data_IF_395739910687
#
_entry.id   IF_395739910687
#
_cell.length_a   1.000
_cell.length_b   1.000
_cell.length_c   1.000
_cell.angle_alpha   90.00
_cell.angle_beta   90.00
_cell.angle_gamma   90.00
#
_symmetry.space_group_name_H-M   'P 1'
#
loop_
_entity.id
_entity.type
_entity.pdbx_description
1 polymer ?
#
# COMPACT_ATOMS: atom_id res chain seq x y z
N UNK A 1 -50.29 40.08 -17.63
CA UNK A 1 -49.98 39.01 -18.87
C UNK A 1 -48.97 38.14 -18.73
N UNK A 2 -49.04 37.45 -17.82
CA UNK A 2 -48.19 35.99 -17.09
C UNK A 2 -48.11 35.03 -17.94
N UNK A 3 -47.11 34.19 -18.74
CA UNK A 3 -47.41 33.22 -19.54
C UNK A 3 -46.60 32.16 -18.61
N UNK A 4 -46.80 30.75 -18.56
CA UNK A 4 -45.95 30.25 -17.90
C UNK A 4 -45.52 29.41 -18.58
N UNK A 5 -44.26 28.77 -18.28
CA UNK A 5 -43.50 27.78 -18.55
C UNK A 5 -44.17 26.34 -19.05
N UNK A 6 -43.77 25.83 -19.96
CA UNK A 6 -44.99 24.27 -20.28
C UNK A 6 -43.96 23.36 -19.35
N UNK A 7 -44.84 22.26 -19.07
CA UNK A 7 -44.05 20.99 -18.53
C UNK A 7 -43.51 19.81 -19.43
N UNK A 8 -42.33 19.64 -18.88
CA UNK A 8 -41.54 18.24 -19.82
C UNK A 8 -42.57 17.07 -19.90
N UNK A 9 -42.52 16.09 -21.19
CA UNK A 9 -43.02 15.42 -21.47
C UNK A 9 -42.03 13.97 -20.84
N UNK A 10 -43.20 12.64 -20.72
CA UNK A 10 -42.64 11.66 -20.38
C UNK A 10 -42.27 11.03 -21.26
N UNK A 11 -41.04 9.82 -21.06
CA UNK A 11 -40.11 9.22 -21.91
C UNK A 11 -40.86 8.38 -22.46
N UNK A 12 -40.66 7.52 -23.90
CA UNK A 12 -41.52 6.43 -24.76
C UNK A 12 -41.29 5.21 -23.49
N UNK A 13 -42.16 4.26 -23.21
CA UNK A 13 -41.82 2.70 -22.78
C UNK A 13 -40.93 2.05 -23.70
N UNK A 14 -40.09 1.21 -23.25
CA UNK A 14 -39.23 0.04 -23.85
C UNK A 14 -40.03 -0.92 -23.95
N UNK A 15 -40.40 -1.48 -24.43
CA UNK A 15 -41.35 -2.74 -25.03
C UNK A 15 -40.24 -3.51 -24.87
N UNK A 16 -40.92 -4.97 -24.08
CA UNK A 16 -39.79 -6.01 -24.21
C UNK A 16 -39.75 -6.64 -26.02
N UNK A 17 -38.82 -7.50 -26.09
CA UNK A 17 -38.29 -7.98 -26.52
C UNK A 17 -38.11 -9.38 -26.20
N UNK A 18 -38.85 -10.16 -25.69
CA UNK A 18 -38.96 -11.97 -25.32
C UNK A 18 -38.62 -12.81 -26.50
N UNK A 19 -37.01 -13.27 -26.43
CA UNK A 19 -36.51 -14.15 -27.79
C UNK A 19 -36.99 -15.48 -27.20
N UNK A 20 -37.52 -16.45 -28.01
CA UNK A 20 -38.14 -17.64 -27.49
C UNK A 20 -36.77 -18.77 -27.91
N UNK A 21 -36.76 -19.31 -27.19
CA UNK A 21 -35.45 -20.48 -27.00
C UNK A 21 -36.68 -21.76 -27.15
N UNK A 22 -35.84 -22.25 -28.56
CA UNK A 22 -37.08 -23.63 -28.85
C UNK A 22 -36.10 -24.75 -28.77
N UNK A 23 -36.49 -26.02 -28.66
CA UNK A 23 -35.57 -27.43 -28.45
C UNK A 23 -35.55 -28.39 -29.33
N UNK A 24 -34.89 -28.74 -29.49
CA UNK A 24 -34.07 -30.49 -29.84
C UNK A 24 -34.32 -30.79 -31.30
N UNK A 25 -33.69 -32.00 -32.24
CA UNK A 25 -33.52 -32.72 -31.85
C UNK A 25 -32.13 -33.76 -31.43
N UNK A 26 -31.85 -34.79 -30.93
CA UNK A 26 -31.15 -35.82 -30.59
C UNK A 26 -31.14 -37.27 -31.27
N UNK A 27 -30.23 -37.85 -31.58
CA UNK A 27 -29.59 -38.80 -32.07
C UNK A 27 -29.85 -40.25 -33.37
N UNK A 28 -29.04 -40.94 -33.52
CA UNK A 28 -28.80 -41.76 -33.00
C UNK A 28 -26.87 -42.43 -33.38
N UNK A 29 -25.59 -43.04 -32.32
CA UNK A 29 -26.09 -44.26 -31.76
C UNK A 29 -25.61 -45.52 -32.86
N UNK A 30 -24.80 -45.99 -32.15
CA UNK A 30 -23.80 -47.36 -32.19
C UNK A 30 -22.66 -47.49 -31.68
N UNK A 31 -22.34 -48.49 -30.21
CA UNK A 31 -22.44 -49.52 -29.89
C UNK A 31 -20.89 -50.03 -29.86
N UNK A 32 -20.50 -50.36 -28.52
CA UNK A 32 -19.13 -51.25 -27.93
C UNK A 32 -18.69 -52.32 -28.77
N UNK A 33 -17.35 -52.29 -28.98
CA UNK A 33 -16.33 -54.03 -28.87
C UNK A 33 -16.11 -53.91 -27.28
N UNK A 34 -16.29 -55.29 -26.56
CA UNK A 34 -15.49 -55.72 -26.03
C UNK A 34 -14.31 -56.32 -26.45
N UNK A 35 -12.28 -56.22 -25.84
CA UNK A 35 -11.31 -57.37 -26.17
C UNK A 35 -10.76 -57.48 -25.27
N UNK A 36 -10.38 -58.81 -24.18
CA UNK A 36 -9.60 -58.99 -23.41
C UNK A 36 -8.00 -59.13 -24.04
N UNK A 37 -7.22 -59.27 -23.81
CA UNK A 37 -6.79 -60.51 -23.60
C UNK A 37 -4.88 -60.32 -23.80
N UNK A 38 -4.05 -60.60 -22.91
CA UNK A 38 -2.85 -61.23 -23.01
C UNK A 38 -1.06 -60.32 -23.22
N UNK A 39 -0.53 -60.07 -22.27
CA UNK A 39 0.11 -61.32 -21.48
C UNK A 39 2.02 -61.27 -21.74
N UNK A 40 2.27 -61.00 -20.37
CA UNK A 40 3.49 -61.55 -20.24
C UNK A 40 5.11 -60.95 -20.62
N UNK A 41 5.85 -60.49 -20.27
CA UNK A 41 6.92 -61.11 -19.17
C UNK A 41 7.97 -59.49 -18.93
N UNK A 42 8.54 -60.43 -17.77
CA UNK A 42 9.84 -60.18 -17.47
C UNK A 42 10.74 -58.45 -17.56
N UNK A 43 11.82 -58.37 -16.56
CA UNK A 43 12.51 -58.96 -15.75
C UNK A 43 12.87 -57.92 -14.63
N UNK A 44 12.56 -58.51 -13.08
CA UNK A 44 13.31 -58.39 -12.13
C UNK A 44 14.85 -58.33 -12.05
N UNK A 45 16.02 -57.44 -11.65
CA UNK A 45 17.43 -57.21 -11.50
C UNK A 45 17.59 -55.75 -11.25
N UNK A 46 17.79 -55.38 -10.38
CA UNK A 46 19.08 -55.38 -9.44
C UNK A 46 18.43 -54.46 -8.09
N UNK A 47 18.67 -55.56 -6.82
CA UNK A 47 18.67 -54.47 -6.08
C UNK A 47 19.74 -54.66 -5.59
N UNK A 48 20.19 -53.50 -4.27
CA UNK A 48 21.57 -53.91 -3.33
C UNK A 48 22.99 -53.33 -4.14
N UNK A 49 23.17 -51.86 -4.35
CA UNK A 49 24.67 -51.14 -3.87
C UNK A 49 24.42 -49.78 -3.86
N UNK A 50 24.87 -49.31 -2.66
CA UNK A 50 24.89 -47.85 -2.51
C UNK A 50 24.25 -47.12 -0.91
N UNK A 51 23.84 -47.84 -0.33
CA UNK A 51 23.73 -46.75 1.17
C UNK A 51 25.29 -46.23 1.18
N UNK A 52 25.25 -44.91 1.24
CA UNK A 52 25.91 -44.31 1.38
C UNK A 52 26.18 -43.02 0.25
N UNK A 53 26.69 -41.46 0.52
CA UNK A 53 26.82 -40.18 -0.17
C UNK A 53 25.46 -39.61 -0.97
N UNK A 54 24.36 -39.87 -0.38
CA UNK A 54 23.52 -38.99 -0.77
C UNK A 54 22.81 -37.69 0.00
N UNK A 55 23.77 -37.56 1.12
CA UNK A 55 22.61 -36.88 2.14
C UNK A 55 23.58 -35.48 2.82
N UNK A 56 25.20 -35.26 2.00
CA UNK A 56 25.72 -34.45 2.67
C UNK A 56 26.21 -33.04 1.46
N UNK A 57 25.11 -33.00 0.63
CA UNK A 57 24.91 -31.52 -0.12
C UNK A 57 23.95 -30.74 0.44
N UNK A 58 23.74 -30.78 1.91
CA UNK A 58 23.11 -29.21 2.26
C UNK A 58 24.50 -28.60 2.06
N UNK A 59 24.22 -27.61 1.13
CA UNK A 59 25.28 -26.50 1.01
C UNK A 59 25.51 -25.76 2.74
N UNK A 60 26.33 -25.66 3.11
CA UNK A 60 25.81 -25.36 4.27
C UNK A 60 25.67 -23.81 4.04
N UNK A 61 24.42 -23.30 4.07
CA UNK A 61 23.48 -22.23 3.67
C UNK A 61 24.32 -21.22 4.76
N UNK A 62 24.95 -20.25 4.27
CA UNK A 62 25.59 -19.47 4.57
C UNK A 62 24.34 -18.32 5.47
N UNK A 63 23.99 -18.70 7.08
CA UNK A 63 23.20 -17.66 7.42
C UNK A 63 23.47 -16.36 7.31
N UNK A 64 22.99 -15.41 6.97
CA UNK A 64 23.10 -13.96 7.03
C UNK A 64 22.93 -13.63 7.97
N UNK A 65 23.68 -12.32 8.38
CA UNK A 65 23.44 -11.43 9.52
C UNK A 65 22.72 -10.40 8.83
N UNK A 66 21.39 -9.74 9.30
CA UNK A 66 20.65 -9.18 8.07
C UNK A 66 19.91 -7.84 8.97
N UNK A 67 20.67 -6.92 8.12
CA UNK A 67 19.66 -5.88 8.64
C UNK A 67 18.56 -5.14 7.86
N UNK A 68 17.40 -5.22 8.46
CA UNK A 68 15.93 -5.50 7.92
C UNK A 68 15.50 -3.41 8.02
N UNK A 69 15.76 -3.08 6.62
CA UNK A 69 15.44 -1.81 6.84
C UNK A 69 13.52 -1.25 6.13
N UNK A 70 13.60 -0.94 7.43
CA UNK A 70 11.72 -0.36 7.46
C UNK A 70 12.04 0.96 6.77
N UNK A 71 10.92 1.14 6.02
CA UNK A 71 10.83 2.59 5.53
C UNK A 71 9.25 3.07 5.39
N UNK A 72 8.51 2.63 4.51
CA UNK A 72 6.44 2.24 4.87
C UNK A 72 6.95 0.66 5.70
N UNK A 73 6.00 -0.11 5.05
CA UNK A 73 6.25 -1.29 5.38
C UNK A 73 6.13 -1.97 7.54
N UNK A 74 5.77 -0.17 8.51
CA UNK A 74 5.72 -0.49 9.48
C UNK A 74 4.67 -1.29 10.29
N UNK A 75 4.85 -2.93 10.26
CA UNK A 75 3.92 -3.82 10.05
C UNK A 75 4.87 -5.28 10.34
N UNK A 76 4.14 -5.50 10.86
CA UNK A 76 4.69 -7.07 11.01
C UNK A 76 3.72 -8.44 10.19
N UNK A 77 2.62 -8.01 10.51
CA UNK A 77 1.73 -8.88 9.40
C UNK A 77 2.02 -8.68 7.83
N UNK A 78 1.97 -9.58 7.19
CA UNK A 78 2.28 -10.17 5.82
C UNK A 78 3.55 -8.88 5.46
N UNK A 79 4.42 -9.08 6.22
CA UNK A 79 5.78 -8.59 5.51
C UNK A 79 6.51 -9.19 5.14
N UNK A 80 6.52 -9.80 3.46
CA UNK A 80 7.37 -10.41 2.86
C UNK A 80 8.31 -10.10 2.83
N UNK A 81 9.19 -9.05 3.26
CA UNK A 81 10.57 -8.68 3.22
C UNK A 81 11.26 -9.25 4.64
N UNK A 82 10.41 -8.74 6.07
CA UNK A 82 10.94 -9.15 6.70
C UNK A 82 10.63 -10.71 7.33
N UNK A 83 9.94 -11.58 6.53
CA UNK A 83 9.84 -13.22 6.27
C UNK A 83 11.11 -13.77 5.76
N UNK A 84 11.16 -13.58 4.99
CA UNK A 84 12.33 -13.74 3.88
C UNK A 84 13.96 -13.25 4.62
N UNK A 85 14.21 -12.51 5.23
CA UNK A 85 14.88 -11.83 5.99
C UNK A 85 15.17 -12.93 6.81
N UNK A 86 14.07 -13.00 7.86
CA UNK A 86 13.88 -13.92 8.58
C UNK A 86 14.34 -15.60 8.72
N UNK A 87 14.19 -16.01 7.95
CA UNK A 87 14.15 -16.92 6.98
C UNK A 87 15.54 -17.41 6.60
N UNK A 88 16.59 -16.46 5.79
CA UNK A 88 17.52 -16.56 5.60
C UNK A 88 18.84 -16.47 6.31
N UNK A 89 18.52 -15.79 7.73
CA UNK A 89 19.20 -15.24 8.23
C UNK A 89 19.53 -15.94 9.76
N UNK A 90 20.62 -15.68 10.43
CA UNK A 90 21.08 -16.49 12.24
C UNK A 90 20.86 -15.05 12.59
N UNK A 91 20.81 -14.13 12.40
CA UNK A 91 20.74 -12.50 13.20
C UNK A 91 20.10 -11.62 12.31
N UNK A 92 19.07 -11.26 12.92
CA UNK A 92 18.44 -9.68 12.32
C UNK A 92 18.55 -8.21 12.91
N UNK A 93 18.79 -7.06 12.30
CA UNK A 93 18.47 -5.90 12.89
C UNK A 93 17.30 -5.48 12.11
N UNK A 94 16.38 -5.01 13.15
CA UNK A 94 15.14 -4.74 12.40
C UNK A 94 15.56 -2.68 12.53
N UNK A 95 15.92 -2.36 11.46
CA UNK A 95 16.18 -0.52 11.56
C UNK A 95 15.22 0.23 11.04
N UNK A 96 15.26 1.28 11.26
CA UNK A 96 14.48 2.20 11.13
C UNK A 96 15.32 3.44 10.85
N UNK A 97 15.72 3.71 9.80
CA UNK A 97 16.99 5.60 9.59
C UNK A 97 15.72 6.78 9.20
N UNK A 98 16.45 7.44 10.42
CA UNK A 98 15.37 9.18 10.57
C UNK A 98 16.19 10.21 10.02
N UNK A 99 16.76 9.80 8.61
CA UNK A 99 16.91 11.09 8.04
C UNK A 99 16.33 12.05 7.69
N UNK A 100 16.64 13.38 8.20
CA UNK A 100 15.87 14.21 8.24
C UNK A 100 16.36 14.73 7.09
N UNK A 101 17.40 15.21 6.42
CA UNK A 101 18.05 15.21 5.43
C UNK A 101 17.52 15.11 4.11
N UNK A 102 17.49 13.61 4.21
CA UNK A 102 16.69 12.91 3.11
C UNK A 102 15.66 13.28 3.03
N UNK A 103 14.81 13.04 4.16
CA UNK A 103 13.54 13.10 4.20
C UNK A 103 12.95 14.96 3.49
N UNK A 104 13.19 15.92 4.42
CA UNK A 104 12.82 16.92 3.81
C UNK A 104 13.19 17.32 2.38
N UNK A 105 14.26 17.08 1.68
CA UNK A 105 14.92 17.41 0.51
C UNK A 105 13.56 16.33 -0.41
N UNK A 106 12.75 15.65 -0.22
CA UNK A 106 11.95 14.94 -1.24
C UNK A 106 10.21 14.77 -0.73
N UNK A 107 10.25 14.65 0.53
CA UNK A 107 8.91 15.40 1.13
C UNK A 107 8.75 16.35 2.14
N UNK A 108 7.28 17.13 1.98
CA UNK A 108 6.97 18.05 3.03
C UNK A 108 6.35 17.32 3.78
N UNK A 109 6.77 17.30 5.27
CA UNK A 109 6.26 16.54 6.26
C UNK A 109 5.84 17.89 7.32
N UNK A 110 4.66 17.81 7.61
CA UNK A 110 3.72 18.39 8.68
C UNK A 110 4.06 18.11 9.81
N UNK A 111 3.98 18.67 11.44
CA UNK A 111 4.29 18.07 12.75
C UNK A 111 2.99 17.01 12.43
N UNK A 112 1.85 17.03 12.18
CA UNK A 112 0.94 15.21 12.37
C UNK A 112 1.02 14.39 11.65
N UNK A 113 1.92 14.57 10.60
CA UNK A 113 2.43 13.70 10.24
C UNK A 113 3.89 12.64 10.28
N UNK A 114 4.66 14.10 11.12
CA UNK A 114 5.88 13.14 12.17
C UNK A 114 5.32 12.55 13.39
N UNK A 115 4.09 13.06 13.97
CA UNK A 115 3.46 12.47 15.59
C UNK A 115 2.68 10.89 15.12
N UNK A 116 2.29 10.77 13.62
CA UNK A 116 1.63 9.46 13.65
C UNK A 116 2.88 8.79 13.39
N UNK A 117 3.57 8.96 12.51
CA UNK A 117 4.96 8.11 12.52
C UNK A 117 5.76 7.54 13.30
N UNK A 118 5.70 8.89 14.82
CA UNK A 118 7.22 8.41 15.75
C UNK A 118 6.10 7.28 16.66
N UNK A 119 4.06 7.56 16.69
CA UNK A 119 3.35 6.20 17.17
C UNK A 119 3.81 5.16 16.40
N UNK A 120 3.86 4.99 15.33
CA UNK A 120 3.83 4.14 14.28
C UNK A 120 4.87 3.03 14.40
N UNK A 121 6.43 4.09 14.69
CA UNK A 121 7.52 3.29 15.34
C UNK A 121 7.79 2.89 16.26
N UNK A 122 6.71 3.04 17.39
CA UNK A 122 6.55 2.88 19.11
C UNK A 122 5.88 1.82 19.19
N UNK A 123 5.06 1.56 17.95
CA UNK A 123 3.75 0.30 17.92
C UNK A 123 4.93 -0.65 17.91
N UNK A 124 5.51 -0.62 16.71
CA UNK A 124 6.70 -1.50 15.61
C UNK A 124 7.95 -1.84 17.06
N UNK A 125 8.30 -1.34 17.22
CA UNK A 125 8.89 -1.38 18.58
C UNK A 125 7.53 -2.30 20.24
N UNK A 126 6.99 -1.85 20.06
CA UNK A 126 6.58 -2.91 21.53
C UNK A 126 5.97 -3.92 20.84
N UNK A 127 5.81 -4.12 19.44
CA UNK A 127 5.43 -5.52 18.55
C UNK A 127 6.08 -6.34 18.41
N UNK A 128 7.77 -5.47 17.99
CA UNK A 128 8.76 -6.77 17.88
C UNK A 128 9.46 -7.06 19.60
N UNK A 129 9.45 -6.37 20.49
CA UNK A 129 9.83 -6.74 21.90
C UNK A 129 8.82 -7.45 22.60
N UNK A 130 7.61 -8.11 21.65
CA UNK A 130 6.55 -8.80 22.01
C UNK A 130 7.11 -10.39 22.05
N UNK A 131 7.78 -10.25 20.46
CA UNK A 131 8.60 -11.06 19.61
C UNK A 131 9.98 -11.83 19.89
N UNK A 132 10.56 -11.20 21.25
CA UNK A 132 11.86 -10.78 21.76
C UNK A 132 12.96 -10.30 20.80
N UNK A 133 12.14 -9.75 20.01
CA UNK A 133 13.48 -8.53 19.47
C UNK A 133 13.17 -6.79 19.61
N UNK A 134 13.48 -6.03 18.60
CA UNK A 134 13.18 -4.93 18.99
C UNK A 134 14.12 -4.42 17.75
N UNK A 135 12.93 -2.90 17.70
CA UNK A 135 13.44 -1.78 16.48
C UNK A 135 14.86 -0.97 16.98
N UNK A 136 15.61 -0.89 15.99
CA UNK A 136 16.21 0.31 16.34
C UNK A 136 16.19 1.44 15.64
N UNK A 137 16.03 2.23 16.37
CA UNK A 137 15.98 3.74 15.17
C UNK A 137 17.46 4.55 15.51
N UNK A 138 17.92 5.06 14.18
CA UNK A 138 19.17 5.35 13.87
C UNK A 138 18.95 6.72 13.08
N UNK A 139 19.37 7.54 13.84
CA UNK A 139 19.35 9.12 13.29
C UNK A 139 20.73 9.75 12.47
N UNK A 140 20.29 9.75 11.34
CA UNK A 140 21.40 10.29 10.51
C UNK A 140 21.47 9.68 9.07
N UNK A 141 22.36 10.22 8.12
CA UNK A 141 22.40 9.94 6.46
C UNK A 141 22.12 8.58 6.25
N UNK A 142 21.30 7.91 5.33
CA UNK A 142 21.21 6.38 5.07
C UNK A 142 22.91 5.65 4.81
N UNK A 143 23.21 6.38 4.04
CA UNK A 143 24.50 5.55 3.44
C UNK A 143 25.80 5.41 4.45
N UNK A 144 25.98 7.03 5.29
CA UNK A 144 26.84 7.04 6.64
C UNK A 144 26.50 6.04 7.64
N UNK A 145 24.46 6.34 7.89
CA UNK A 145 24.39 5.13 8.87
C UNK A 145 24.73 3.66 8.20
N UNK A 146 24.23 3.32 6.85
CA UNK A 146 24.83 2.01 6.38
C UNK A 146 26.60 1.49 6.99
N UNK A 147 26.91 2.40 6.12
CA UNK A 147 28.54 2.18 6.10
C UNK A 147 29.35 1.72 7.69
N UNK A 148 28.78 2.67 8.97
CA UNK A 148 28.98 2.16 10.65
C UNK A 148 28.60 0.94 10.69
N UNK A 149 27.48 0.91 10.23
CA UNK A 149 26.70 -0.26 11.17
C UNK A 149 27.30 -1.67 10.31
N UNK A 150 27.43 -2.12 8.96
CA UNK A 150 27.42 -2.62 8.19
C UNK A 150 28.70 -3.56 8.59
N UNK A 151 29.74 -2.02 8.87
CA UNK A 151 30.97 -2.95 9.48
C UNK A 151 30.84 -3.23 10.83
N UNK A 152 30.27 -2.21 11.79
CA UNK A 152 30.07 -3.11 13.53
C UNK A 152 29.38 -4.31 13.30
N UNK A 153 28.56 -4.45 12.92
CA UNK A 153 27.75 -5.59 13.17
C UNK A 153 27.58 -6.69 12.02
N UNK A 154 28.58 -6.38 10.96
CA UNK A 154 29.42 -7.60 10.35
C UNK A 154 28.30 -8.09 9.32
N UNK A 155 27.59 -7.01 8.82
CA UNK A 155 26.16 -7.37 8.09
C UNK A 155 26.68 -8.11 6.71
N UNK A 156 26.01 -9.20 6.20
CA UNK A 156 25.97 -9.68 4.93
C UNK A 156 24.85 -9.52 4.02
N UNK A 157 23.66 -9.06 4.76
CA UNK A 157 22.78 -8.88 3.77
C UNK A 157 21.53 -7.46 4.35
N UNK A 158 21.23 -6.87 3.45
CA UNK A 158 20.31 -5.63 3.90
C UNK A 158 18.89 -5.90 2.80
N UNK A 159 17.94 -5.88 3.67
CA UNK A 159 16.61 -6.42 3.20
C UNK A 159 15.79 -5.04 3.77
N UNK A 160 15.16 -4.56 2.49
CA UNK A 160 14.63 -3.36 2.19
C UNK A 160 12.99 -3.75 1.55
N UNK A 161 11.60 -3.35 1.79
CA UNK A 161 10.66 -3.19 0.68
C UNK A 161 10.80 -2.27 -0.55
N UNK A 162 10.64 -3.35 -1.97
CA UNK A 162 10.92 -2.80 -2.86
C UNK A 162 10.02 -1.61 -3.16
N UNK A 163 9.45 -0.43 -3.02
CA UNK A 163 8.78 0.54 -3.11
C UNK A 163 8.98 1.27 -4.61
N UNK A 164 7.89 1.92 -4.72
CA UNK A 164 7.75 2.28 -6.31
C UNK A 164 8.47 3.75 -6.60
N UNK A 165 8.11 4.56 -5.13
CA UNK A 165 8.88 5.86 -5.48
C UNK A 165 9.90 6.34 -5.95
N UNK A 166 9.97 7.76 -7.00
CA UNK A 166 11.15 7.80 -7.33
C UNK A 166 12.25 7.99 -6.32
N UNK A 167 12.21 8.55 -5.30
CA UNK A 167 13.09 8.92 -3.81
C UNK A 167 13.98 7.22 -3.34
N UNK A 168 12.49 6.45 -3.27
CA UNK A 168 12.83 4.96 -2.40
C UNK A 168 13.47 3.80 -3.69
N UNK A 169 13.55 4.11 -4.94
CA UNK A 169 13.87 3.55 -6.03
C UNK A 169 15.67 4.03 -5.98
N UNK A 170 15.93 5.10 -6.35
CA UNK A 170 17.32 5.85 -6.02
C UNK A 170 18.05 5.53 -4.78
N UNK A 171 16.74 5.21 -3.69
CA UNK A 171 17.88 4.92 -2.21
C UNK A 171 18.48 3.57 -2.25
N UNK A 172 17.22 2.60 -3.00
CA UNK A 172 17.41 1.13 -2.96
C UNK A 172 18.63 0.46 -4.40
N UNK A 173 18.66 2.12 -5.08
CA UNK A 173 20.01 1.61 -6.23
C UNK A 173 21.15 2.12 -5.37
N UNK A 174 21.18 2.95 -4.71
CA UNK A 174 22.57 3.47 -4.21
C UNK A 174 22.86 2.56 -2.88
N UNK A 175 21.88 1.83 -2.02
CA UNK A 175 22.19 0.93 -1.29
C UNK A 175 22.36 -0.41 -1.96
N UNK A 176 22.19 -1.00 -3.00
CA UNK A 176 22.60 -1.81 -3.60
C UNK A 176 24.23 -1.63 -4.33
N UNK A 177 24.46 -0.72 -4.92
CA UNK A 177 25.85 -0.03 -5.72
C UNK A 177 26.42 -0.28 -3.88
N UNK A 178 26.12 0.33 -2.60
CA UNK A 178 27.04 0.19 -1.21
C UNK A 178 27.40 -1.44 -1.04
N UNK A 179 25.93 -1.99 -1.60
CA UNK A 179 26.61 -3.71 -1.28
C UNK A 179 27.61 -4.27 -2.18
N UNK A 180 27.72 -3.70 -3.63
CA UNK A 180 28.82 -3.95 -4.39
C UNK A 180 30.32 -3.72 -3.91
N UNK A 181 30.18 -2.66 -2.94
CA UNK A 181 31.69 -1.74 -2.81
C UNK A 181 31.64 -2.52 -1.11
N UNK A 182 30.79 -2.79 -0.06
CA UNK A 182 31.33 -3.40 1.05
C UNK A 182 30.92 -4.73 1.23
N UNK A 183 30.48 -5.90 0.23
CA UNK A 183 30.47 -7.41 0.10
C UNK A 183 29.23 -7.60 0.96
N UNK A 184 27.96 -7.23 0.43
CA UNK A 184 26.41 -7.59 1.53
C UNK A 184 25.73 -7.73 0.26
N UNK A 185 24.24 -8.61 0.18
CA UNK A 185 23.38 -8.26 -0.45
C UNK A 185 22.23 -7.88 0.13
N UNK A 186 21.80 -7.66 -1.39
CA UNK A 186 20.68 -6.75 -0.93
C UNK A 186 18.99 -7.73 -1.43
N UNK A 187 18.29 -7.84 -0.96
CA UNK A 187 16.92 -8.42 -1.10
C UNK A 187 15.81 -7.50 -0.75
N UNK A 188 15.03 -7.63 -1.95
CA UNK A 188 13.58 -6.67 -2.12
C UNK A 188 12.49 -7.27 -2.80
N UNK A 189 11.54 -7.16 -1.74
CA UNK A 189 9.89 -7.86 -2.04
C UNK A 189 8.94 -7.20 -2.22
N UNK A 190 7.93 -6.80 -2.96
CA UNK A 190 6.98 -6.26 -2.69
C UNK A 190 5.99 -6.27 -1.92
N UNK A 191 5.87 -5.26 -0.64
CA UNK A 191 5.28 -5.23 0.45
C UNK A 191 3.95 -4.35 0.27
N UNK A 192 4.23 -3.09 -0.71
CA UNK A 192 2.80 -2.27 -0.58
C UNK A 192 1.42 -2.14 -1.86
N UNK A 193 1.59 -3.10 -2.60
CA UNK A 193 0.79 -3.20 -3.72
C UNK A 193 0.12 -4.37 -3.56
N UNK A 194 -1.62 -4.28 -4.35
CA UNK A 194 -1.69 -6.30 -4.27
C UNK A 194 -1.42 -6.78 -5.42
N UNK A 195 -0.75 -6.13 -6.37
CA UNK A 195 -0.36 -6.80 -7.27
C UNK A 195 1.22 -6.06 -7.65
N UNK A 196 2.02 -6.97 -8.33
CA UNK A 196 3.47 -6.61 -8.95
C UNK A 196 2.97 -5.93 -9.93
N UNK A 197 3.33 -4.58 -10.27
CA UNK A 197 2.65 -3.66 -11.14
C UNK A 197 3.65 -4.02 -12.37
N UNK A 198 4.76 -4.47 -12.31
CA UNK A 198 5.47 -4.81 -13.83
C UNK A 198 4.19 -5.79 -14.62
N UNK A 199 3.65 -6.98 -14.14
CA UNK A 199 2.89 -7.99 -14.95
C UNK A 199 1.78 -7.01 -15.15
N UNK A 200 1.37 -6.00 -14.65
CA UNK A 200 -0.05 -4.89 -15.25
C UNK A 200 0.58 -4.40 -16.12
N UNK A 201 1.69 -3.96 -16.03
CA UNK A 201 2.30 -3.26 -17.55
C UNK A 201 2.64 -4.42 -18.52
N UNK A 202 3.06 -5.16 -18.35
CA UNK A 202 3.46 -6.30 -19.23
C UNK A 202 2.44 -6.95 -20.11
N UNK A 203 1.25 -6.94 -19.26
CA UNK A 203 -0.45 -7.38 -20.04
C UNK A 203 -0.64 -6.21 -20.67
N UNK A 204 -0.60 -5.00 -20.58
CA UNK A 204 -0.72 -3.82 -21.06
C UNK A 204 -0.27 -3.24 -22.33
N UNK A 205 0.98 -3.99 -22.74
CA UNK A 205 2.03 -4.45 -23.77
C UNK A 205 2.83 -3.03 -23.42
N UNK A 206 3.63 -2.75 -22.19
CA UNK A 206 4.33 -1.93 -21.92
C UNK A 206 4.09 -0.82 -21.39
N UNK A 207 2.78 -0.17 -21.40
CA UNK A 207 2.27 1.01 -21.20
C UNK A 207 1.02 0.90 -19.72
N UNK A 208 1.15 1.95 -18.86
CA UNK A 208 0.28 1.39 -17.79
C UNK A 208 -1.25 2.12 -18.42
N UNK A 209 -2.22 1.60 -18.03
CA UNK A 209 -3.33 1.12 -18.27
C UNK A 209 -3.86 2.93 -17.71
N UNK A 210 -4.70 4.07 -18.97
CA UNK A 210 -5.35 5.38 -18.05
C UNK A 210 -6.48 5.23 -18.23
N UNK A 211 -6.99 4.54 -18.30
CA UNK A 211 -8.55 4.26 -17.80
C UNK A 211 -8.49 3.15 -17.04
N UNK A 212 -9.92 3.49 -16.08
CA UNK A 212 -9.87 2.17 -15.08
C UNK A 212 -10.62 1.52 -15.46
N UNK A 213 -11.56 1.46 -16.25
CA UNK A 213 -12.20 0.13 -17.03
C UNK A 213 -10.83 -0.61 -17.78
N UNK A 214 -9.86 -0.03 -18.38
CA UNK A 214 -9.12 -0.77 -18.96
C UNK A 214 -7.94 -1.32 -17.98
N UNK A 215 -7.79 -0.73 -16.96
CA UNK A 215 -7.13 -1.53 -15.73
C UNK A 215 -8.12 -2.92 -15.31
N UNK A 216 -9.28 -2.75 -15.06
CA UNK A 216 -9.90 -3.95 -14.13
C UNK A 216 -9.84 -5.09 -15.63
N UNK A 217 -9.97 -4.92 -16.44
CA UNK A 217 -9.78 -5.25 -17.59
C UNK A 217 -8.39 -6.57 -17.67
N UNK A 218 -7.68 -5.94 -17.29
CA UNK A 218 -6.28 -6.28 -17.31
C UNK A 218 -5.94 -7.10 -16.16
N UNK A 219 -6.30 -6.76 -14.86
CA UNK A 219 -6.81 -7.46 -13.87
C UNK A 219 -7.45 -8.49 -13.89
N UNK A 220 -8.52 -8.50 -14.85
CA UNK A 220 -9.04 -9.87 -15.16
C UNK A 220 -8.93 -10.57 -15.66
N UNK A 221 -7.73 -10.72 -16.37
CA UNK A 221 -6.59 -11.64 -17.24
C UNK A 221 -5.49 -12.11 -15.98
N UNK A 222 -5.16 -11.08 -15.22
CA UNK A 222 -4.18 -11.61 -14.09
C UNK A 222 -4.70 -12.64 -13.13
N UNK A 223 -5.90 -12.48 -12.68
CA UNK A 223 -6.65 -13.18 -11.53
C UNK A 223 -6.67 -12.34 -10.12
N UNK A 224 -6.61 -13.35 -9.43
CA UNK A 224 -6.63 -12.85 -7.68
C UNK A 224 -5.20 -11.97 -7.61
N UNK A 225 -5.29 -11.23 -6.29
CA UNK A 225 -4.14 -10.77 -5.72
C UNK A 225 -3.42 -11.75 -5.26
N UNK A 226 -1.67 -11.11 -5.40
CA UNK A 226 -0.66 -11.88 -4.17
C UNK A 226 -1.54 -12.06 -2.51
N UNK A 227 -1.70 -13.56 -1.99
CA UNK A 227 -1.89 -13.91 -0.91
C UNK A 227 -1.19 -13.05 0.42
N UNK A 228 -1.77 -12.00 1.24
CA UNK A 228 -0.57 -12.15 2.13
C UNK A 228 0.04 -13.47 2.86
N UNK A 229 1.56 -12.94 2.90
CA UNK A 229 2.20 -13.99 3.99
C UNK A 229 1.73 -14.02 5.30
N UNK A 230 2.05 -15.36 5.99
CA UNK A 230 2.08 -15.58 7.10
C UNK A 230 2.48 -14.23 8.15
N UNK A 231 1.67 -15.11 9.31
CA UNK A 231 2.31 -13.69 10.38
C UNK A 231 3.80 -14.51 10.95
N UNK A 232 4.25 -13.63 11.49
CA UNK A 232 6.02 -13.55 12.36
C UNK A 232 5.76 -14.27 13.72
N UNK A 233 6.52 -14.92 13.77
CA UNK A 233 6.26 -15.59 15.22
C UNK A 233 7.62 -15.39 16.21
N UNK A 234 7.27 -15.69 17.66
CA UNK A 234 8.35 -15.96 18.60
C UNK A 234 9.36 -16.64 18.21
N UNK A 235 9.24 -17.69 17.12
CA UNK A 235 10.11 -18.73 16.86
C UNK A 235 11.04 -18.03 15.84
N UNK A 236 10.15 -17.66 15.06
CA UNK A 236 11.09 -16.96 13.90
C UNK A 236 12.31 -16.13 14.71
N UNK A 237 11.91 -15.14 15.50
CA UNK A 237 12.80 -14.34 16.23
C UNK A 237 13.79 -15.26 17.12
N UNK A 238 13.61 -16.25 17.84
CA UNK A 238 14.14 -17.17 18.31
C UNK A 238 15.33 -17.89 17.78
N UNK A 239 15.12 -18.63 16.62
CA UNK A 239 16.37 -19.04 15.48
C UNK A 239 17.23 -17.59 15.02
N UNK A 240 16.06 -16.74 14.40
CA UNK A 240 17.15 -15.76 13.83
C UNK A 240 17.22 -14.61 14.95
N UNK A 241 18.03 -14.43 15.84
CA UNK A 241 18.16 -13.68 17.21
C UNK A 241 18.75 -12.29 16.40
N UNK A 242 17.90 -11.73 17.26
CA UNK A 242 18.12 -10.00 17.35
C UNK A 242 19.45 -9.82 18.65
N UNK A 243 20.72 -9.39 18.05
CA UNK A 243 21.49 -9.14 18.97
C UNK A 243 21.21 -8.35 20.27
N UNK A 244 21.24 -8.36 21.67
CA UNK A 244 21.07 -7.25 22.68
C UNK A 244 21.68 -5.98 22.51
N UNK A 245 21.68 -5.59 21.25
CA UNK A 245 21.70 -4.06 21.34
C UNK A 245 20.67 -3.31 21.61
N UNK A 246 19.29 -3.74 21.69
CA UNK A 246 18.11 -3.46 22.43
C UNK A 246 18.06 -2.62 23.55
N UNK A 247 19.17 -2.34 24.26
CA UNK A 247 19.74 -1.53 25.49
C UNK A 247 20.01 -0.25 25.60
N UNK A 248 21.05 0.26 24.22
CA UNK A 248 21.65 1.68 23.84
C UNK A 248 20.40 2.72 23.85
N UNK A 249 20.38 3.35 24.57
CA UNK A 249 19.49 5.06 24.54
C UNK A 249 19.42 5.35 23.20
N UNK A 250 20.96 5.58 22.45
CA UNK A 250 21.18 5.94 21.07
C UNK A 250 19.79 5.19 19.96
N UNK A 251 19.54 4.55 19.95
CA UNK A 251 18.41 3.62 19.13
C UNK A 251 17.00 3.23 19.43
N UNK A 252 16.45 4.24 20.45
CA UNK A 252 15.15 4.73 21.34
C UNK A 252 14.64 5.40 19.41
N UNK A 253 13.22 5.08 19.59
CA UNK A 253 12.52 5.76 19.16
C UNK A 253 12.47 7.30 19.31
N UNK A 254 12.82 8.32 18.70
CA UNK A 254 13.03 9.65 19.12
C UNK A 254 11.20 10.45 19.47
N UNK A 255 11.61 11.37 20.39
CA UNK A 255 10.40 12.12 21.22
C UNK A 255 10.24 12.94 20.25
N UNK A 256 9.10 13.59 20.48
CA UNK A 256 8.47 15.01 19.82
C UNK A 256 9.51 15.70 19.91
N UNK A 257 10.16 16.41 21.05
CA UNK A 257 11.03 17.43 21.50
C UNK A 257 12.17 16.56 20.26
N UNK A 258 12.61 15.97 20.40
CA UNK A 258 13.52 15.49 19.52
C UNK A 258 13.83 15.97 18.12
N UNK A 259 12.79 16.09 17.43
CA UNK A 259 11.97 16.26 16.72
C UNK A 259 11.97 18.52 16.32
N UNK A 260 11.95 19.04 17.32
CA UNK A 260 11.31 20.18 17.39
C UNK A 260 10.18 20.08 16.63
N UNK A 261 9.28 19.18 17.15
CA UNK A 261 7.89 19.38 16.69
C UNK A 261 6.92 19.46 18.41
N UNK A 262 5.41 20.53 17.91
CA UNK A 262 4.99 20.00 19.49
C UNK A 262 4.48 18.84 20.11
N UNK A 263 4.39 18.89 21.25
CA UNK A 263 4.56 17.57 22.26
C UNK A 263 3.24 17.10 22.15
N UNK A 264 2.21 17.62 21.72
CA UNK A 264 0.68 17.07 21.80
C UNK A 264 -0.01 17.19 20.63
N UNK A 265 -0.56 15.86 20.05
CA UNK A 265 -1.02 15.70 18.51
C UNK A 265 -2.74 15.92 18.82
N UNK A 266 -3.36 16.96 18.21
CA UNK A 266 -4.69 16.87 18.46
C UNK A 266 -5.69 16.31 17.22
N UNK A 267 -4.91 15.25 16.09
CA UNK A 267 -5.27 14.78 15.38
C UNK A 267 -6.00 12.99 16.05
N UNK A 268 -7.13 13.18 16.07
CA UNK A 268 -7.69 11.95 16.39
C UNK A 268 -7.39 10.40 15.51
N UNK A 269 -5.92 10.28 14.82
CA UNK A 269 -5.43 9.11 14.53
C UNK A 269 -4.45 9.19 14.67
N UNK A 270 -4.38 8.08 15.64
CA UNK A 270 -3.00 7.25 15.95
C UNK A 270 -2.32 6.25 14.99
N UNK A 271 -0.76 6.60 15.15
CA UNK A 271 0.06 5.70 14.51
C UNK A 271 0.05 4.29 14.93
N UNK A 272 0.66 3.05 14.00
CA UNK A 272 0.54 1.86 14.69
C UNK A 272 -0.25 0.99 13.72
N UNK A 273 0.43 -0.33 13.57
CA UNK A 273 -0.15 -1.15 12.90
C UNK A 273 -1.16 -2.05 13.76
N UNK A 274 -1.03 -1.15 15.17
CA UNK A 274 -2.08 -2.46 16.49
C UNK A 274 -3.74 -1.43 16.22
N UNK A 275 -3.38 0.04 16.13
CA UNK A 275 -4.44 0.65 16.01
C UNK A 275 -4.94 0.51 14.64
N UNK A 276 -4.58 0.88 13.69
CA UNK A 276 -4.50 0.21 12.12
C UNK A 276 -5.51 -1.04 12.17
N UNK A 277 -5.36 -2.02 12.74
CA UNK A 277 -5.72 -4.00 12.70
C UNK A 277 -7.31 -3.37 14.02
N UNK A 278 -7.20 -3.00 14.68
CA UNK A 278 -8.31 -2.28 15.51
C UNK A 278 -9.51 -1.68 15.28
N UNK A 279 -9.04 -0.45 14.31
CA UNK A 279 -9.77 -0.03 13.28
C UNK A 279 -10.17 -0.82 12.28
N UNK A 280 -9.63 -1.59 11.46
CA UNK A 280 -10.21 -2.59 10.67
C UNK A 280 -10.96 -3.60 11.17
N UNK A 281 -10.61 -4.07 12.02
CA UNK A 281 -11.81 -5.41 12.96
C UNK A 281 -13.12 -4.88 12.86
N UNK A 282 -13.07 -3.24 14.09
CA UNK A 282 -14.51 -2.28 13.91
C UNK A 282 -15.16 -2.04 12.79
N UNK A 283 -14.76 -1.69 11.43
CA UNK A 283 -15.31 -1.68 10.03
C UNK A 283 -15.57 -3.22 9.58
N UNK A 284 -15.13 -3.80 9.74
CA UNK A 284 -15.47 -5.23 9.49
C UNK A 284 -16.63 -5.84 10.42
N UNK A 285 -17.16 -5.61 11.48
CA UNK A 285 -18.17 -5.99 12.25
C UNK A 285 -19.27 -5.82 11.72
N UNK A 286 -19.36 -4.38 11.22
CA UNK A 286 -20.97 -4.49 10.67
C UNK A 286 -20.66 -5.00 8.81
N UNK A 287 -20.75 -6.38 8.95
CA UNK A 287 -20.78 -6.75 7.42
C UNK A 287 -21.48 -6.42 6.51
N UNK A 288 -22.82 -5.95 6.89
CA UNK A 288 -24.08 -5.44 6.08
C UNK A 288 -23.45 -4.12 5.83
N UNK A 289 -22.99 -3.47 6.23
CA UNK A 289 -22.75 -1.74 6.19
C UNK A 289 -21.08 -2.58 5.17
N UNK A 290 -20.29 -3.19 5.23
CA UNK A 290 -19.01 -3.80 4.17
C UNK A 290 -19.97 -4.06 2.79
N UNK A 291 -20.82 -5.01 3.02
CA UNK A 291 -21.29 -6.05 1.94
C UNK A 291 -21.86 -4.74 0.88
N UNK A 292 -22.60 -3.42 1.62
CA UNK A 292 -23.00 -2.56 0.64
C UNK A 292 -22.41 -1.49 0.64
N UNK A 293 -21.76 -1.18 1.46
CA UNK A 293 -20.99 0.04 0.84
C UNK A 293 -20.51 0.66 -0.49
N UNK A 294 -20.83 1.86 -0.89
CA UNK A 294 -21.15 2.35 -1.80
C UNK A 294 -20.48 3.95 -1.82
N UNK A 295 -18.80 4.01 -2.71
CA UNK A 295 -18.65 5.37 -2.39
C UNK A 295 -19.06 6.51 -2.61
N UNK A 296 -20.00 6.72 -3.39
CA UNK A 296 -20.70 7.67 -3.96
C UNK A 296 -21.82 8.20 -2.88
N UNK A 297 -22.33 7.13 -2.65
CA UNK A 297 -23.40 7.34 -0.85
C UNK A 297 -22.65 7.70 0.15
N UNK A 298 -21.42 8.63 0.60
CA UNK A 298 -20.99 8.23 1.91
C UNK A 298 -21.26 10.12 2.09
N UNK A 299 -21.61 10.49 3.41
CA UNK A 299 -22.00 11.82 3.70
C UNK A 299 -20.22 12.39 3.95
N UNK A 300 -19.96 13.32 3.68
CA UNK A 300 -19.28 14.56 3.58
C UNK A 300 -19.04 15.08 5.29
N UNK A 301 -20.89 15.47 5.70
CA UNK A 301 -20.65 16.51 6.53
C UNK A 301 -20.83 15.76 7.80
N UNK A 302 -20.79 14.59 7.80
CA UNK A 302 -20.99 13.76 9.20
C UNK A 302 -19.63 14.18 9.94
N UNK A 303 -19.11 14.28 11.54
CA UNK A 303 -18.54 14.79 12.28
C UNK A 303 -17.74 13.39 12.54
N UNK A 304 -18.17 12.21 11.97
CA UNK A 304 -17.20 11.32 12.42
C UNK A 304 -17.02 10.18 10.87
N UNK A 305 -15.73 10.06 10.28
CA UNK A 305 -15.82 9.53 9.14
C UNK A 305 -16.67 8.91 8.79
N UNK A 306 -17.58 8.69 7.72
CA UNK A 306 -18.34 8.14 7.13
C UNK A 306 -18.19 7.35 5.82
N UNK A 307 -16.55 6.64 5.90
CA UNK A 307 -15.86 5.80 5.13
C UNK A 307 -14.95 4.91 6.50
N UNK A 308 -13.97 4.34 5.72
CA UNK A 308 -13.03 3.28 6.62
C UNK A 308 -11.90 3.99 7.65
N UNK A 309 -11.62 5.86 7.24
CA UNK A 309 -10.55 6.21 7.58
C UNK A 309 -9.10 5.30 7.49
N UNK A 310 -8.87 4.59 6.80
CA UNK A 310 -7.66 3.28 6.67
C UNK A 310 -6.66 3.96 5.94
N UNK A 311 -6.61 4.99 5.32
CA UNK A 311 -5.99 5.65 4.75
C UNK A 311 -4.40 6.05 5.16
N UNK A 312 -4.55 6.78 6.65
CA UNK A 312 -3.02 6.77 7.24
C UNK A 312 -2.18 5.47 7.28
N UNK A 313 -2.86 4.60 7.96
CA UNK A 313 -2.22 3.04 7.73
C UNK A 313 -1.91 2.40 6.49
N UNK A 314 -2.63 2.39 5.40
CA UNK A 314 -2.15 2.08 4.42
C UNK A 314 -1.11 2.78 3.39
N UNK A 315 -1.05 3.70 3.83
CA UNK A 315 0.28 5.28 3.38
C UNK A 315 1.66 4.85 3.91
N UNK A 316 1.29 4.65 5.01
CA UNK A 316 2.29 4.16 5.97
C UNK A 316 3.01 2.46 6.51
N UNK A 317 1.80 1.86 5.86
CA UNK A 317 2.65 0.42 5.63
C UNK A 317 2.27 -0.44 6.74
N UNK A 318 1.38 0.09 7.78
CA UNK A 318 1.20 -0.40 9.24
C UNK A 318 -0.14 -1.47 9.18
N UNK A 319 -1.05 -1.23 7.61
CA UNK A 319 -2.06 -2.40 7.12
C UNK A 319 -1.34 -2.65 6.12
N UNK A 320 -1.60 -3.84 5.87
CA UNK A 320 -1.44 -4.60 4.26
C UNK A 320 -2.73 -4.37 3.58
N UNK A 321 -2.78 -3.88 2.62
CA UNK A 321 -3.81 -3.62 1.37
C UNK A 321 -3.70 -5.32 0.73
N UNK A 322 -3.20 -6.02 0.66
CA UNK A 322 -3.52 -7.64 0.61
C UNK A 322 -4.53 -7.85 1.88
N UNK A 323 -3.89 -7.98 3.00
CA UNK A 323 -4.30 -8.60 3.80
C UNK A 323 -5.81 -8.31 4.18
N UNK A 324 -6.09 -6.46 3.87
CA UNK A 324 -7.69 -6.29 4.00
C UNK A 324 -8.45 -6.58 2.71
N UNK A 325 -7.78 -6.53 1.36
CA UNK A 325 -8.42 -7.31 0.27
C UNK A 325 -8.87 -8.68 0.65
N UNK A 326 -8.39 -9.77 0.95
CA UNK A 326 -8.61 -10.85 1.56
C UNK A 326 -9.66 -10.88 2.39
N UNK A 327 -9.61 -9.89 3.64
CA UNK A 327 -10.36 -10.09 4.37
C UNK A 327 -12.03 -9.82 3.84
N UNK A 328 -11.75 -8.57 3.38
CA UNK A 328 -13.29 -8.60 2.47
C UNK A 328 -14.14 -9.45 1.36
N UNK A 329 -12.81 -10.12 0.64
CA UNK A 329 -13.07 -11.10 0.00
C UNK A 329 -14.12 -12.57 0.66
N UNK A 330 -13.25 -12.57 2.03
CA UNK A 330 -14.26 -13.47 2.81
C UNK A 330 -15.74 -13.31 3.59
N UNK A 331 -15.92 -11.97 3.13
CA UNK A 331 -17.01 -11.76 3.69
C UNK A 331 -18.23 -11.43 2.26
N UNK A 332 -17.42 -11.12 1.65
CA UNK A 332 -18.45 -11.17 0.42
C UNK A 332 -18.85 -12.60 -0.28
N UNK A 333 -17.95 -13.92 0.25
CA UNK A 333 -17.94 -15.30 -0.63
C UNK A 333 -18.82 -15.86 0.87
N UNK A 334 -19.39 -14.71 2.20
CA UNK A 334 -20.46 -15.02 2.94
C UNK A 334 -21.87 -14.78 2.12
N UNK A 335 -21.49 -13.53 1.90
CA UNK A 335 -22.82 -12.48 1.82
C UNK A 335 -23.72 -13.13 0.14
N UNK A 336 -24.61 -12.89 -0.09
CA UNK A 336 -25.73 -13.62 -0.93
C UNK A 336 -25.59 -12.10 -2.33
N UNK A 337 -25.17 -11.02 -1.63
CA UNK A 337 -25.54 -10.17 -2.84
C UNK A 337 -24.07 -9.09 -1.78
N UNK A 338 -23.19 -8.44 -2.90
CA UNK A 338 -22.45 -7.20 -2.34
C UNK A 338 -22.08 -6.12 -3.76
N UNK A 339 -21.34 -5.38 -3.06
CA UNK A 339 -21.23 -3.97 -4.03
C UNK A 339 -19.79 -4.41 -4.80
N UNK A 340 -20.00 -4.00 -6.13
CA UNK A 340 -19.27 -4.11 -6.92
C UNK A 340 -18.06 -3.66 -7.19
N UNK A 341 -16.79 -3.19 -7.67
CA UNK A 341 -15.71 -2.29 -7.98
C UNK A 341 -16.60 -1.28 -8.97
N UNK A 342 -16.35 -0.06 -9.25
CA UNK A 342 -15.67 0.74 -8.67
C UNK A 342 -15.80 0.89 -6.93
N UNK A 343 -17.45 1.10 -6.94
CA UNK A 343 -18.18 1.40 -5.56
C UNK A 343 -17.75 0.45 -4.59
N UNK A 344 -17.56 -0.80 -4.35
CA UNK A 344 -16.99 -1.20 -3.15
C UNK A 344 -15.63 -1.15 -2.47
N UNK A 345 -15.37 -1.49 -1.24
CA UNK A 345 -14.45 -0.99 -0.59
C UNK A 345 -13.15 -1.56 -1.49
N UNK A 346 -13.19 -3.35 -1.78
CA UNK A 346 -12.36 -3.52 -2.92
C UNK A 346 -11.95 -2.51 -4.44
N UNK A 347 -12.94 -1.54 -4.63
CA UNK A 347 -12.94 -1.08 -5.38
C UNK A 347 -12.55 0.11 -5.23
N UNK A 348 -12.72 0.50 -3.92
CA UNK A 348 -11.26 1.16 -3.04
C UNK A 348 -10.01 1.23 -3.67
N UNK A 349 -9.14 0.09 -3.06
CA UNK A 349 -8.07 -0.49 -3.37
C UNK A 349 -7.76 -0.68 -4.57
N UNK A 350 -8.47 -1.08 -5.41
CA UNK A 350 -7.96 -1.24 -7.14
C UNK A 350 -7.89 0.53 -7.14
N UNK A 351 -8.67 1.67 -7.16
CA UNK A 351 -8.22 2.54 -7.15
C UNK A 351 -7.06 3.25 -6.80
N UNK A 352 -6.85 2.83 -5.34
CA UNK A 352 -5.30 3.09 -5.40
C UNK A 352 -4.28 2.39 -6.40
N UNK A 353 -4.66 1.01 -6.31
CA UNK A 353 -3.36 0.06 -7.38
C UNK A 353 -3.85 0.71 -8.84
N UNK A 354 -4.54 1.28 -8.66
CA UNK A 354 -4.61 1.72 -10.68
C UNK A 354 -3.27 3.25 -10.65
N UNK A 355 -3.81 3.97 -9.22
CA UNK A 355 -3.06 5.11 -9.71
C UNK A 355 -1.39 4.40 -9.29
N UNK A 356 -1.25 3.59 -8.11
CA UNK A 356 0.22 2.91 -8.20
C UNK A 356 0.83 2.38 -9.61
N UNK A 357 -0.05 1.73 -10.39
CA UNK A 357 0.83 1.43 -11.96
C UNK A 357 0.82 2.61 -12.52
N UNK A 358 0.42 3.37 -12.91
CA UNK A 358 0.35 4.33 -13.75
C UNK A 358 1.80 5.29 -13.34
N UNK A 359 1.64 5.44 -11.86
CA UNK A 359 2.29 6.34 -11.05
C UNK A 359 4.19 5.68 -11.36
N UNK A 360 3.93 4.60 -11.18
CA UNK A 360 5.19 3.92 -12.07
C UNK A 360 6.02 3.50 -12.70
N UNK A 361 4.79 3.73 -13.97
CA UNK A 361 5.55 3.73 -15.16
C UNK A 361 5.18 5.17 -16.05
N UNK A 362 4.90 6.17 -15.61
CA UNK A 362 4.90 7.44 -15.85
C UNK A 362 5.77 8.64 -15.34
N UNK A 363 6.59 8.91 -16.20
CA UNK A 363 7.67 9.86 -15.96
C UNK A 363 6.89 11.54 -15.51
N UNK A 364 7.38 11.81 -14.51
CA UNK A 364 7.11 13.34 -14.05
C UNK A 364 5.76 13.12 -13.33
N UNK A 365 5.65 12.29 -13.00
CA UNK A 365 3.99 11.69 -12.36
C UNK A 365 3.07 13.07 -11.71
N UNK A 366 4.17 13.38 -10.58
CA UNK A 366 3.89 14.14 -9.80
C UNK A 366 4.20 15.85 -10.36
N UNK A 367 4.26 16.12 -11.30
CA UNK A 367 4.26 17.51 -11.75
C UNK A 367 3.57 17.45 -13.21
N UNK A 368 3.16 18.99 -13.67
CA UNK A 368 2.64 19.10 -14.98
C UNK A 368 3.94 19.00 -15.95
N UNK A 369 4.86 19.83 -15.82
CA UNK A 369 5.66 20.00 -16.87
C UNK A 369 6.62 18.34 -17.02
N UNK A 370 6.25 18.26 -18.52
CA UNK A 370 7.00 16.73 -19.16
C UNK A 370 6.25 15.56 -18.73
N UNK A 371 5.38 15.51 -18.15
CA UNK A 371 3.93 14.52 -17.54
C UNK A 371 3.36 14.31 -19.08
N UNK A 372 3.55 13.10 -19.80
CA UNK A 372 2.68 12.95 -20.69
C UNK A 372 1.47 12.72 -21.00
N UNK A 373 0.91 12.85 -19.89
CA UNK A 373 -0.61 12.14 -19.40
C UNK A 373 -1.16 13.44 -18.54
N UNK A 374 -0.67 14.35 -18.43
CA UNK A 374 -1.42 15.82 -17.96
C UNK A 374 -1.37 16.92 -18.69
N UNK A 375 -2.52 17.49 -18.94
CA UNK A 375 -2.66 18.61 -19.81
C UNK A 375 -2.08 19.75 -19.29
N UNK A 376 -1.02 20.38 -20.06
CA UNK A 376 -0.10 21.54 -19.91
C UNK A 376 -1.26 22.81 -20.00
N UNK A 377 -1.61 23.53 -18.61
CA UNK A 377 -1.98 24.47 -18.17
C UNK A 377 -1.64 25.91 -17.83
N UNK A 378 -1.76 26.89 -18.33
CA UNK A 378 -1.52 28.31 -17.98
C UNK A 378 -2.31 28.73 -16.69
N UNK A 379 -1.87 27.89 -15.14
CA UNK A 379 -2.74 28.75 -14.11
C UNK A 379 -1.88 29.55 -13.82
N UNK A 380 -2.66 30.35 -12.68
CA UNK A 380 -2.00 31.58 -12.35
C UNK A 380 -1.21 31.84 -11.19
N UNK A 381 0.08 32.29 -11.33
CA UNK A 381 0.96 32.62 -10.21
C UNK A 381 0.26 33.45 -9.12
N UNK A 382 -0.68 33.26 -7.90
CA UNK A 382 -1.75 33.99 -7.47
C UNK A 382 -0.82 33.29 -5.64
N UNK A 383 -0.01 34.03 -5.09
CA UNK A 383 0.70 33.30 -4.39
C UNK A 383 -0.47 34.10 -2.51
N UNK A 384 -1.03 35.22 -2.91
CA UNK A 384 -1.83 35.49 -1.98
C UNK A 384 -3.08 34.27 -1.79
N UNK A 385 -3.89 34.21 -3.17
CA UNK A 385 -4.68 33.01 -3.38
C UNK A 385 -4.30 32.20 -2.68
N UNK A 386 -3.39 31.31 -2.95
CA UNK A 386 -3.00 30.31 -2.53
C UNK A 386 -2.57 30.10 -0.75
N UNK A 387 -1.99 31.58 -0.06
CA UNK A 387 -1.95 31.39 1.11
C UNK A 387 -3.67 31.39 2.04
N UNK A 388 -4.65 32.24 1.29
CA UNK A 388 -5.89 32.22 1.80
C UNK A 388 -6.05 30.91 1.87
N UNK A 389 -6.10 30.15 1.07
CA UNK A 389 -6.74 28.71 0.27
C UNK A 389 -6.21 28.35 1.61
N UNK A 390 -4.70 28.38 1.85
CA UNK A 390 -3.93 26.99 2.64
C UNK A 390 -4.06 27.50 3.97
N UNK A 391 -4.65 28.99 4.13
CA UNK A 391 -4.61 29.30 6.08
C UNK A 391 -6.21 29.26 6.17
N UNK A 392 -7.21 28.79 5.13
CA UNK A 392 -8.23 28.31 5.62
C UNK A 392 -8.84 30.09 5.91
N UNK A 393 -8.97 30.98 5.05
CA UNK A 393 -8.80 32.54 4.96
C UNK A 393 -9.95 32.85 3.74
N UNK A 394 -10.85 31.66 3.25
CA UNK A 394 -11.09 32.01 1.68
C UNK A 394 -12.19 33.30 1.86
N UNK A 395 -12.75 32.74 2.96
CA UNK A 395 -14.33 33.73 2.89
C UNK A 395 -15.46 32.41 3.06
N UNK A 396 -15.07 31.26 2.06
CA UNK A 396 -15.85 30.64 2.16
C UNK A 396 -16.09 29.38 3.15
N UNK A 397 -17.22 29.53 4.08
CA UNK A 397 -17.28 28.71 5.41
C UNK A 397 -16.82 27.08 5.17
N UNK A 398 -17.64 26.66 3.92
CA UNK A 398 -17.30 25.26 3.62
C UNK A 398 -15.81 24.97 3.85
N UNK A 399 -15.54 25.62 2.81
CA UNK A 399 -13.88 25.27 1.92
C UNK A 399 -12.85 25.87 3.62
N UNK A 400 -13.29 26.76 4.01
CA UNK A 400 -12.34 27.18 5.14
C UNK A 400 -12.48 26.02 6.25
N UNK A 401 -13.47 25.33 6.70
CA UNK A 401 -14.03 24.70 8.04
C UNK A 401 -13.09 23.50 7.20
N UNK A 402 -13.19 23.34 6.11
CA UNK A 402 -12.65 21.79 5.55
C UNK A 402 -11.07 21.89 5.60
N UNK A 403 -10.09 23.08 5.26
CA UNK A 403 -8.84 23.23 5.67
C UNK A 403 -8.64 23.52 6.63
N UNK A 404 -8.80 23.97 7.40
CA UNK A 404 -9.09 24.00 9.19
C UNK A 404 -9.23 22.80 9.75
N UNK A 405 -9.68 21.47 9.39
CA UNK A 405 -9.91 20.36 9.33
C UNK A 405 -8.61 19.33 8.81
N UNK A 406 -7.95 19.74 7.84
CA UNK A 406 -6.82 18.71 7.36
C UNK A 406 -5.83 19.88 7.89
N UNK A 407 -5.61 20.96 8.82
CA UNK A 407 -4.52 21.73 9.62
C UNK A 407 -4.80 20.68 10.74
N UNK A 408 -5.71 20.87 11.52
CA UNK A 408 -6.19 20.27 12.78
C UNK A 408 -5.90 18.91 13.19
N UNK A 409 -6.76 17.92 12.60
CA UNK A 409 -6.84 16.54 12.17
C UNK A 409 -6.08 15.95 10.85
N UNK A 410 -5.66 16.25 10.12
CA UNK A 410 -4.92 15.69 8.80
C UNK A 410 -5.46 14.74 8.40
N UNK A 411 -6.88 14.50 8.26
CA UNK A 411 -8.13 13.97 7.60
C UNK A 411 -8.96 14.52 7.30
N UNK A 412 -9.63 14.22 5.97
CA UNK A 412 -10.24 14.99 5.43
C UNK A 412 -11.03 13.94 4.56
N UNK A 413 -12.72 14.01 4.15
CA UNK A 413 -13.27 13.21 3.56
C UNK A 413 -13.44 13.14 1.86
N UNK A 414 -13.34 12.28 1.24
CA UNK A 414 -12.84 12.13 -0.43
C UNK A 414 -13.77 12.93 -1.01
N UNK A 415 -14.84 13.33 -0.51
CA UNK A 415 -15.56 14.49 -1.16
C UNK A 415 -15.38 16.19 -0.64
N UNK A 416 -14.84 16.16 0.29
CA UNK A 416 -14.42 17.60 0.82
C UNK A 416 -12.90 17.91 0.14
N UNK A 417 -11.92 16.63 0.22
CA UNK A 417 -11.04 17.08 -0.65
C UNK A 417 -11.20 17.84 -2.67
N UNK A 418 -12.05 16.80 -2.97
CA UNK A 418 -13.27 17.11 -3.85
C UNK A 418 -13.31 18.84 -3.90
N UNK A 419 -13.98 19.34 -2.88
CA UNK A 419 -14.57 20.45 -2.96
C UNK A 419 -13.10 21.39 -2.82
N UNK A 420 -12.06 21.07 -1.85
CA UNK A 420 -11.10 22.26 -1.75
C UNK A 420 -10.21 22.11 -3.16
N UNK A 421 -10.33 21.06 -3.64
CA UNK A 421 -9.25 20.57 -4.90
C UNK A 421 -9.70 21.41 -6.14
N UNK A 422 -11.33 21.27 -6.09
CA UNK A 422 -11.42 21.91 -7.71
C UNK A 422 -11.66 23.47 -7.04
N UNK A 423 -11.96 24.08 -5.60
CA UNK A 423 -12.40 25.58 -5.57
C UNK A 423 -10.88 25.94 -6.01
N UNK A 424 -9.43 25.36 -5.37
CA UNK A 424 -8.46 25.61 -5.41
C UNK A 424 -7.88 25.41 -7.33
N UNK A 425 -8.18 24.89 -8.08
CA UNK A 425 -7.90 24.51 -9.01
C UNK A 425 -8.80 24.87 -10.34
N UNK A 426 -9.67 24.51 -10.99
CA UNK A 426 -10.41 24.38 -12.13
C UNK A 426 -12.07 25.54 -11.62
N UNK A 427 -12.27 25.49 -10.52
CA UNK A 427 -13.25 25.76 -10.44
C UNK A 427 -13.30 27.27 -9.92
N UNK A 428 -12.35 28.03 -9.31
CA UNK A 428 -12.18 29.02 -8.95
C UNK A 428 -10.85 29.85 -8.69
N UNK A 429 -9.99 29.11 -7.65
CA UNK A 429 -8.56 30.07 -7.67
C UNK A 429 -7.98 30.24 -8.86
N UNK A 430 -7.86 28.99 -9.81
CA UNK A 430 -6.92 28.59 -10.91
C UNK A 430 -5.53 28.80 -10.42
N UNK A 431 -5.16 28.17 -9.58
CA UNK A 431 -3.88 27.94 -8.90
C UNK A 431 -3.46 26.32 -9.54
N UNK A 432 -2.10 25.93 -9.58
CA UNK A 432 -1.81 24.73 -9.94
C UNK A 432 -2.19 23.76 -8.85
N UNK A 433 -2.23 22.82 -9.20
CA UNK A 433 -2.79 21.50 -8.75
C UNK A 433 -1.74 20.93 -7.82
N UNK A 434 0.07 21.37 -8.53
CA UNK A 434 0.89 20.78 -7.60
C UNK A 434 1.00 21.84 -6.42
N UNK A 435 0.63 22.79 -6.18
CA UNK A 435 0.83 23.66 -5.14
C UNK A 435 -0.47 22.83 -4.06
N UNK A 436 -1.43 22.44 -4.70
CA UNK A 436 -1.92 22.02 -3.48
C UNK A 436 -1.78 20.43 -3.25
N UNK A 437 -1.29 19.65 -4.02
CA UNK A 437 -0.68 18.29 -3.45
C UNK A 437 1.06 18.70 -2.52
N UNK A 438 1.54 20.16 -2.70
CA UNK A 438 2.82 20.33 -1.64
C UNK A 438 1.62 20.31 -0.87
N UNK A 439 0.94 21.56 -0.51
CA UNK A 439 0.17 21.59 1.27
C UNK A 439 -0.87 20.25 1.13
N UNK A 440 -1.22 19.52 0.58
CA UNK A 440 -2.14 18.14 1.18
C UNK A 440 -0.76 17.49 1.38
N UNK A 441 0.23 17.11 0.99
CA UNK A 441 1.51 16.13 1.64
C UNK A 441 1.94 16.85 2.84
N UNK A 442 2.32 18.21 3.13
CA UNK A 442 2.46 19.04 4.27
C UNK A 442 1.74 18.33 5.47
N UNK A 443 0.40 19.01 4.98
CA UNK A 443 -0.33 18.86 5.89
C UNK A 443 -0.80 18.07 6.50
N UNK A 444 -0.68 16.50 5.67
CA UNK A 444 -1.33 15.65 5.99
C UNK A 444 -1.60 14.57 4.46
N UNK A 445 -1.00 13.96 3.53
CA UNK A 445 -1.00 13.18 2.95
C UNK A 445 -1.41 11.66 3.83
N UNK A 446 -2.15 11.36 4.31
CA UNK A 446 -2.41 9.78 5.31
C UNK A 446 -3.50 9.75 4.77
N UNK A 447 -3.41 9.65 2.96
CA UNK A 447 -4.59 9.48 2.03
C UNK A 447 -4.57 9.34 0.85
N UNK A 448 -3.47 9.61 0.29
CA UNK A 448 -2.63 8.81 -1.05
C UNK A 448 -2.01 7.63 -1.01
N UNK A 449 -3.32 6.67 -0.94
CA UNK A 449 -2.61 5.51 -0.50
C UNK A 449 -3.18 5.03 -2.20
#
# INVERSE_FOLDING_TARGET
RWRRPAAPRPPPSASCITAAARPLPSSPGRRCVTGRGGGARASARERALGRGEGADLRRARMSHRTLHLFRKGLRLHDNPTLLAALESSEAIYPVYILDREFMTSVMHIGALRWHFLLQSLEDLQQSLCQLGSCLLVIQGEYESVLRDHIQEWKITQVTLDAEMEPFYKEMEANIRQLGQELGFEVLSLVGHSLYHTQRILELSGGAPPLTYKRFLHILSLLGDPEVPVRNLTAEDFQRCRSPGLALAECYRVPLPVDLKIPLESLSPWRGGETEGLRRLEQHLTDQGWVASFTKPRTIPNSLLPSTTGLSPYFSLGCLSVRTFFYRLSNIYAQAKHHSLPPVSLQGQLLWREFFYTVASATPNFTQMAGNPICLQISWAEDAERLHKWKTAQTGFPWIDAIMTQLRQEGWIHHLARHAVACFLTRGDLWISWEEGMKVHFWVLGLSLG
#
